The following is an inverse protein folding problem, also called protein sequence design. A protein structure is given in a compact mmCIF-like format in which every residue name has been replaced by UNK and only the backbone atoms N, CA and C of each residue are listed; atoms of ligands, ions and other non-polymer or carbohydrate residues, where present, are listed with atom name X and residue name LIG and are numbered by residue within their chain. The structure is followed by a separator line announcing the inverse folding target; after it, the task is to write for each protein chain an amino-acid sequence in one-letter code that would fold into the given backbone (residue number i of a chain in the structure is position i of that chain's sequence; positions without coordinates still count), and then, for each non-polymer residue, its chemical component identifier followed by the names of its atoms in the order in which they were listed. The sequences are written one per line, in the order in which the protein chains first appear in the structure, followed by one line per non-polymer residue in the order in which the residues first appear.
data_IF_609807837634
#
_entry.id   IF_609807837634
#
_cell.length_a   1.000
_cell.length_b   1.000
_cell.length_c   1.000
_cell.angle_alpha   90.00
_cell.angle_beta   90.00
_cell.angle_gamma   90.00
#
_symmetry.space_group_name_H-M   'P 1'
#
loop_
_entity.id
_entity.type
_entity.pdbx_description
1 polymer ?
#
# COMPACT_ATOMS: atom_id res chain seq x y z
N UNK A 1 -26.90 13.62 -37.50
CA UNK A 1 -25.82 13.74 -37.27
C UNK A 1 -24.77 14.26 -36.19
N UNK A 2 -24.06 13.22 -35.60
CA UNK A 2 -23.26 13.61 -34.21
C UNK A 2 -21.91 13.32 -34.73
N UNK A 3 -21.42 14.93 -34.24
CA UNK A 3 -19.87 15.26 -34.28
C UNK A 3 -19.19 14.49 -33.36
N UNK A 4 -18.81 13.59 -33.97
CA UNK A 4 -17.78 12.81 -32.68
C UNK A 4 -16.39 13.51 -32.34
N UNK A 5 -16.31 14.61 -31.10
CA UNK A 5 -15.26 15.11 -31.14
C UNK A 5 -14.59 14.07 -30.12
N UNK A 6 -13.87 13.34 -30.66
CA UNK A 6 -12.34 12.89 -30.16
C UNK A 6 -10.83 13.54 -29.94
N UNK A 7 -11.18 14.11 -28.72
CA UNK A 7 -10.28 14.50 -28.15
C UNK A 7 -9.16 13.83 -27.99
N UNK A 8 -7.60 13.99 -29.03
CA UNK A 8 -6.86 13.22 -29.26
C UNK A 8 -6.16 13.12 -27.78
N UNK A 9 -5.69 12.28 -26.99
CA UNK A 9 -5.01 12.28 -25.48
C UNK A 9 -3.23 12.55 -25.83
N UNK A 10 -2.92 13.68 -25.93
CA UNK A 10 -1.46 13.75 -26.16
C UNK A 10 -0.75 13.09 -25.07
N UNK A 11 -0.40 12.45 -24.80
CA UNK A 11 0.66 11.59 -23.86
C UNK A 11 1.52 12.46 -23.52
N UNK A 12 2.10 13.71 -23.22
CA UNK A 12 3.11 14.47 -22.76
C UNK A 12 3.57 14.11 -21.60
N UNK A 13 4.90 13.28 -21.66
CA UNK A 13 6.03 13.34 -20.47
C UNK A 13 6.37 14.38 -20.09
N UNK A 14 6.57 14.30 -18.87
CA UNK A 14 6.87 15.38 -17.93
C UNK A 14 8.84 14.89 -17.30
N UNK A 15 9.59 15.72 -17.89
CA UNK A 15 11.24 15.32 -17.98
C UNK A 15 11.59 16.33 -16.63
N UNK A 16 12.20 15.67 -15.78
CA UNK A 16 12.73 16.11 -14.11
C UNK A 16 14.03 17.20 -15.27
N UNK A 17 14.06 18.37 -14.70
CA UNK A 17 15.51 18.94 -15.09
C UNK A 17 16.67 18.39 -14.61
N UNK A 18 16.73 18.05 -13.45
CA UNK A 18 17.69 18.09 -12.62
C UNK A 18 18.53 16.08 -12.66
N UNK A 19 17.00 15.12 -12.69
CA UNK A 19 17.89 13.46 -12.88
C UNK A 19 17.52 13.60 -14.16
N UNK A 20 17.24 13.85 -15.31
CA UNK A 20 16.46 13.37 -16.34
C UNK A 20 15.22 12.37 -16.70
N UNK A 21 14.86 11.98 -15.47
CA UNK A 21 14.06 11.11 -15.34
C UNK A 21 12.49 11.53 -15.98
N UNK A 22 11.58 10.65 -17.09
CA UNK A 22 10.38 11.05 -17.53
C UNK A 22 9.55 10.37 -16.49
N UNK A 23 8.42 11.04 -16.36
CA UNK A 23 6.95 10.53 -15.53
C UNK A 23 6.14 11.38 -16.26
N UNK A 24 4.82 10.41 -16.18
CA UNK A 24 3.30 10.55 -16.67
C UNK A 24 3.01 12.07 -15.75
N UNK A 25 2.17 12.46 -16.16
CA UNK A 25 1.38 13.71 -15.33
C UNK A 25 1.20 13.09 -14.13
N UNK A 26 0.17 12.50 -14.55
CA UNK A 26 -0.39 11.47 -13.53
C UNK A 26 0.06 10.92 -12.04
N UNK A 27 1.50 10.28 -12.18
CA UNK A 27 2.66 9.89 -11.68
C UNK A 27 2.78 11.21 -10.60
N UNK A 28 2.88 11.97 -10.85
CA UNK A 28 3.54 13.29 -10.09
C UNK A 28 2.39 14.09 -9.70
N UNK A 29 1.31 13.84 -10.10
CA UNK A 29 0.25 15.19 -9.71
C UNK A 29 -0.08 15.77 -8.10
N UNK A 30 0.53 14.36 -7.23
CA UNK A 30 0.00 14.52 -5.66
C UNK A 30 1.57 15.34 -5.35
N UNK A 31 2.88 15.79 -6.13
CA UNK A 31 3.44 16.29 -5.90
C UNK A 31 3.45 17.87 -5.92
N UNK A 32 2.70 18.49 -6.49
CA UNK A 32 2.57 19.58 -6.91
C UNK A 32 1.89 20.70 -6.06
N UNK A 33 2.98 21.49 -5.39
CA UNK A 33 2.80 22.38 -3.99
C UNK A 33 3.55 23.98 -5.09
N UNK A 34 2.83 24.85 -4.84
CA UNK A 34 2.87 26.36 -5.24
C UNK A 34 3.75 26.67 -6.85
N UNK A 35 2.60 25.70 -7.71
CA UNK A 35 2.61 25.85 -8.84
C UNK A 35 3.67 25.30 -9.37
N UNK A 36 4.57 24.16 -8.51
CA UNK A 36 5.56 23.57 -9.35
C UNK A 36 5.50 21.75 -8.83
N UNK A 37 6.03 20.96 -9.24
CA UNK A 37 6.06 19.37 -8.83
C UNK A 37 7.77 19.71 -8.30
N UNK A 38 7.17 18.07 -7.20
CA UNK A 38 8.59 17.67 -6.84
C UNK A 38 8.91 16.80 -7.26
N UNK A 39 10.40 16.68 -7.78
CA UNK A 39 10.69 14.85 -8.59
C UNK A 39 10.96 13.81 -7.14
N UNK A 40 10.40 13.31 -7.45
CA UNK A 40 9.96 11.98 -6.86
C UNK A 40 11.50 10.89 -6.28
N UNK A 41 12.33 11.22 -7.15
CA UNK A 41 13.77 11.16 -7.58
C UNK A 41 15.12 11.64 -6.70
N UNK A 42 14.89 12.77 -7.16
CA UNK A 42 16.16 14.10 -6.84
C UNK A 42 15.41 15.21 -5.82
N UNK A 43 14.30 14.95 -5.66
CA UNK A 43 12.83 16.21 -4.87
C UNK A 43 13.69 17.80 -5.73
N UNK A 44 14.23 17.77 -6.53
CA UNK A 44 14.56 18.38 -7.68
C UNK A 44 13.09 19.27 -7.72
N UNK A 45 12.69 20.66 -8.35
CA UNK A 45 11.30 21.27 -8.45
C UNK A 45 11.23 21.31 -10.12
N UNK A 46 10.53 20.25 -10.08
CA UNK A 46 9.69 20.46 -11.58
C UNK A 46 8.79 21.55 -12.58
N UNK A 47 9.16 22.83 -13.19
CA UNK A 47 8.32 23.71 -13.72
C UNK A 47 7.45 22.64 -14.24
N UNK A 48 6.06 23.59 -13.60
CA UNK A 48 4.19 22.90 -14.11
C UNK A 48 4.37 23.29 -15.69
N UNK A 49 3.99 22.67 -16.40
CA UNK A 49 3.29 22.78 -17.68
C UNK A 49 2.77 23.81 -18.32
N UNK A 50 1.74 24.15 -17.39
CA UNK A 50 0.76 25.66 -17.58
C UNK A 50 1.50 26.57 -17.16
N UNK A 51 2.91 26.48 -16.49
CA UNK A 51 3.50 28.19 -15.95
C UNK A 51 4.24 28.68 -16.96
N UNK A 52 3.47 28.47 -18.38
CA UNK A 52 4.42 28.91 -19.46
C UNK A 52 3.72 30.46 -18.99
N UNK A 53 4.77 31.49 -19.17
CA UNK A 53 4.53 32.80 -18.52
C UNK A 53 3.93 33.57 -19.89
N UNK A 54 2.65 33.32 -19.80
CA UNK A 54 1.76 34.00 -20.99
C UNK A 54 2.28 35.01 -21.08
N UNK A 55 3.03 35.53 -21.64
CA UNK A 55 3.40 37.26 -22.68
C UNK A 55 2.43 37.32 -23.14
N UNK A 56 1.30 38.19 -22.69
CA UNK A 56 0.01 39.00 -23.02
C UNK A 56 0.97 40.28 -23.78
N UNK A 57 0.55 40.01 -24.72
CA UNK A 57 1.04 40.76 -26.00
C UNK A 57 -0.69 40.81 -26.43
N UNK A 58 -1.51 41.66 -25.69
CA UNK A 58 -2.91 42.04 -26.04
C UNK A 58 -3.11 43.35 -26.61
N UNK A 59 -3.25 43.28 -27.78
CA UNK A 59 -4.02 44.89 -28.39
C UNK A 59 -5.22 45.19 -27.98
N UNK A 60 -5.08 46.87 -27.47
CA UNK A 60 -5.88 47.43 -26.63
C UNK A 60 -7.33 47.24 -27.51
N UNK A 61 -8.37 46.24 -27.01
CA UNK A 61 -9.61 45.89 -27.25
C UNK A 61 -10.56 46.53 -26.03
N UNK A 62 -12.05 47.20 -26.95
CA UNK A 62 -13.01 47.85 -26.06
C UNK A 62 -13.45 46.69 -24.92
N UNK A 63 -13.33 47.01 -23.38
CA UNK A 63 -13.45 46.04 -22.47
C UNK A 63 -14.88 45.97 -21.81
N UNK A 64 -15.61 46.91 -22.85
CA UNK A 64 -17.01 47.54 -22.00
C UNK A 64 -18.27 46.47 -22.56
N UNK A 65 -18.02 45.80 -23.30
CA UNK A 65 -19.17 44.66 -23.46
C UNK A 65 -19.42 43.54 -22.62
N UNK A 66 -18.55 42.95 -21.82
CA UNK A 66 -18.98 41.95 -20.72
C UNK A 66 -19.14 42.25 -19.30
N UNK A 67 -19.33 43.67 -18.90
CA UNK A 67 -19.24 44.24 -17.71
C UNK A 67 -20.43 43.61 -17.17
N UNK A 68 -21.97 43.53 -18.11
CA UNK A 68 -23.09 43.69 -17.62
C UNK A 68 -23.46 41.86 -17.42
N UNK A 69 -23.48 41.24 -18.53
CA UNK A 69 -23.72 39.69 -18.25
C UNK A 69 -22.45 39.43 -16.77
N UNK A 70 -21.36 39.68 -16.73
CA UNK A 70 -21.19 39.01 -15.53
C UNK A 70 -22.01 40.04 -14.14
N UNK A 71 -22.23 41.07 -14.12
CA UNK A 71 -23.11 41.63 -12.54
C UNK A 71 -24.47 40.80 -12.56
N UNK A 72 -25.09 40.51 -13.71
CA UNK A 72 -26.16 39.62 -14.31
C UNK A 72 -26.27 38.01 -13.35
N UNK A 73 -24.87 37.33 -13.40
CA UNK A 73 -24.43 36.48 -13.06
C UNK A 73 -24.19 36.39 -11.72
N UNK A 74 -23.71 37.57 -11.26
CA UNK A 74 -23.36 37.24 -9.96
C UNK A 74 -24.57 37.62 -8.68
N UNK A 75 -25.58 38.49 -9.58
CA UNK A 75 -26.88 38.90 -8.91
C UNK A 75 -27.32 37.73 -8.79
N UNK A 76 -27.54 36.72 -9.89
CA UNK A 76 -28.49 35.40 -10.04
C UNK A 76 -27.98 34.65 -8.71
N UNK A 77 -26.39 34.61 -8.83
CA UNK A 77 -25.94 33.61 -6.95
C UNK A 77 -25.99 34.14 -6.08
N UNK A 78 -26.13 35.66 -5.41
CA UNK A 78 -26.45 36.05 -4.47
C UNK A 78 -27.85 35.89 -4.09
N UNK A 79 -28.42 36.05 -4.92
CA UNK A 79 -30.07 36.29 -4.57
C UNK A 79 -30.18 34.33 -4.23
N UNK A 80 -29.92 33.24 -5.14
CA UNK A 80 -29.76 31.76 -4.69
C UNK A 80 -29.57 31.49 -3.51
N UNK A 81 -28.34 32.30 -2.98
CA UNK A 81 -27.70 32.17 -1.92
C UNK A 81 -28.58 32.66 -0.50
N UNK A 82 -29.42 33.86 -0.40
CA UNK A 82 -30.20 34.13 -0.07
C UNK A 82 -31.63 33.53 0.19
N UNK A 83 -32.38 32.86 -0.54
CA UNK A 83 -33.30 32.48 -1.03
C UNK A 83 -32.30 31.31 -0.04
N UNK A 84 -32.07 30.35 -0.02
CA UNK A 84 -31.40 28.65 0.25
C UNK A 84 -31.14 29.56 1.90
N UNK A 85 -30.68 30.55 2.48
CA UNK A 85 -30.54 30.66 3.96
C UNK A 85 -32.08 31.41 4.49
N UNK A 86 -32.71 31.57 3.23
CA UNK A 86 -34.14 32.54 4.45
C UNK A 86 -35.18 31.18 4.26
N UNK A 87 -35.04 30.03 3.74
CA UNK A 87 -35.99 28.76 3.47
C UNK A 87 -35.40 27.90 4.69
N UNK A 88 -34.27 28.20 5.21
CA UNK A 88 -33.95 27.07 6.30
C UNK A 88 -34.58 26.78 7.55
N UNK A 89 -35.37 27.70 7.47
CA UNK A 89 -36.57 28.22 9.16
C UNK A 89 -37.60 26.61 9.06
N UNK A 90 -37.49 25.44 9.02
CA UNK A 90 -38.74 24.75 9.13
C UNK A 90 -37.47 23.43 9.64
N UNK A 91 -37.23 23.27 11.26
CA UNK A 91 -36.65 22.27 11.83
C UNK A 91 -38.14 21.81 12.81
N UNK A 92 -38.88 21.10 12.29
CA UNK A 92 -39.49 20.48 12.81
C UNK A 92 -38.75 19.24 12.98
N UNK A 93 -38.90 19.38 14.60
CA UNK A 93 -38.62 18.73 15.72
C UNK A 93 -38.90 17.29 15.58
N UNK A 94 -39.29 16.27 15.19
CA UNK A 94 -40.06 15.20 15.01
C UNK A 94 -38.98 14.69 16.93
N UNK A 95 -40.29 14.67 17.81
CA UNK A 95 -40.01 13.53 19.23
C UNK A 95 -39.87 12.15 18.77
N UNK A 96 -38.83 11.92 19.15
CA UNK A 96 -38.52 10.54 18.85
C UNK A 96 -38.63 9.76 20.00
N UNK A 97 -39.82 8.88 19.85
CA UNK A 97 -39.92 7.84 20.53
C UNK A 97 -38.91 7.68 21.47
N UNK A 98 -38.58 7.66 22.76
CA UNK A 98 -37.61 6.33 23.60
C UNK A 98 -37.71 4.97 22.96
N UNK A 99 -36.73 4.88 22.37
CA UNK A 99 -37.01 2.98 22.28
C UNK A 99 -36.11 2.33 23.20
N UNK A 100 -36.78 1.70 24.44
CA UNK A 100 -36.68 0.43 25.36
C UNK A 100 -34.84 0.23 25.10
N UNK A 101 -34.05 0.07 25.46
CA UNK A 101 -33.14 -0.82 24.99
C UNK A 101 -33.69 -1.85 25.01
N UNK A 102 -33.65 -3.41 24.23
CA UNK A 102 -34.09 -4.85 24.80
C UNK A 102 -32.05 -5.07 25.56
N UNK A 103 -32.53 -5.21 26.54
CA UNK A 103 -31.29 -5.30 27.45
C UNK A 103 -30.58 -7.30 26.87
N UNK A 104 -30.04 -7.00 26.32
CA UNK A 104 -29.57 -7.96 25.93
C UNK A 104 -28.49 -8.34 27.31
N UNK A 105 -28.88 -9.35 28.08
CA UNK A 105 -28.99 -9.90 29.66
C UNK A 105 -27.09 -10.33 28.54
N UNK A 106 -25.87 -10.06 29.70
CA UNK A 106 -24.70 -10.18 29.40
C UNK A 106 -24.36 -11.56 30.06
N UNK A 107 -24.24 -12.61 29.00
CA UNK A 107 -24.20 -13.60 29.38
C UNK A 107 -22.84 -13.97 30.80
N UNK A 108 -23.04 -15.07 31.65
CA UNK A 108 -22.69 -15.03 32.52
C UNK A 108 -21.31 -15.40 32.30
N UNK A 109 -19.95 -14.39 32.97
CA UNK A 109 -18.80 -14.74 33.13
C UNK A 109 -18.13 -15.45 33.56
N UNK A 110 -17.87 -16.12 32.67
CA UNK A 110 -17.22 -17.07 33.06
C UNK A 110 -15.82 -17.05 34.46
N UNK A 111 -15.43 -17.46 35.52
CA UNK A 111 -14.95 -16.98 36.46
C UNK A 111 -13.14 -17.37 35.87
N UNK A 112 -12.24 -16.48 35.92
CA UNK A 112 -10.88 -16.57 35.16
C UNK A 112 -10.43 -17.85 35.66
N UNK A 113 -9.93 -18.66 34.36
CA UNK A 113 -9.38 -19.98 35.09
C UNK A 113 -8.10 -19.52 36.18
N UNK A 114 -7.87 -20.25 37.09
CA UNK A 114 -6.87 -19.74 38.41
C UNK A 114 -5.53 -19.91 37.40
N UNK A 115 -4.53 -19.37 37.50
CA UNK A 115 -3.25 -19.49 37.09
C UNK A 115 -3.05 -21.19 37.67
N UNK A 116 -2.33 -21.64 36.75
CA UNK A 116 -1.87 -22.76 37.18
C UNK A 116 -0.49 -22.62 38.23
N UNK A 117 -0.50 -23.01 39.18
CA UNK A 117 1.45 -22.63 40.15
C UNK A 117 2.29 -23.26 39.37
N UNK A 118 2.82 -22.19 39.21
CA UNK A 118 4.11 -21.94 37.94
C UNK A 118 5.26 -23.27 39.17
N UNK A 119 6.09 -23.75 38.28
CA UNK A 119 6.99 -24.59 39.09
C UNK A 119 7.78 -24.02 39.60
N UNK A 120 8.96 -24.54 40.62
CA UNK A 120 10.00 -24.18 41.32
C UNK A 120 10.44 -23.84 40.50
N UNK A 121 11.26 -22.46 40.53
CA UNK A 121 12.18 -22.19 40.11
C UNK A 121 13.25 -22.99 40.72
N UNK A 122 14.05 -23.60 39.82
CA UNK A 122 15.26 -24.57 40.28
C UNK A 122 16.32 -23.99 39.72
N UNK A 123 17.21 -22.85 41.30
CA UNK A 123 18.51 -22.62 41.71
C UNK A 123 19.52 -23.17 40.76
N UNK A 124 20.06 -22.67 40.23
CA UNK A 124 20.90 -23.20 39.43
C UNK A 124 22.67 -23.05 40.33
N UNK A 125 23.32 -23.42 40.50
CA UNK A 125 24.51 -23.22 41.21
C UNK A 125 25.60 -22.40 40.35
N UNK A 126 26.04 -21.17 41.62
CA UNK A 126 26.83 -20.10 40.37
C UNK A 126 28.00 -21.43 39.72
N UNK A 127 28.29 -21.00 38.88
CA UNK A 127 29.23 -21.78 38.06
C UNK A 127 30.62 -21.01 38.24
N UNK A 128 31.74 -21.62 38.77
CA UNK A 128 33.38 -21.10 38.77
C UNK A 128 33.50 -20.84 37.86
N UNK A 129 34.58 -19.85 37.70
CA UNK A 129 34.97 -19.29 36.32
C UNK A 129 36.04 -19.93 36.29
N UNK A 130 35.62 -20.66 35.10
CA UNK A 130 36.65 -21.92 33.85
C UNK A 130 37.23 -20.87 33.20
N UNK A 131 38.94 -20.68 33.60
CA UNK A 131 39.91 -19.78 32.69
C UNK A 131 39.61 -20.72 31.53
N UNK A 132 39.52 -19.47 30.22
CA UNK A 132 39.42 -19.92 28.52
C UNK A 132 41.31 -20.40 28.53
N UNK A 133 41.70 -21.49 28.46
CA UNK A 133 42.55 -22.16 28.01
C UNK A 133 42.01 -22.54 26.30
N UNK A 134 42.31 -21.50 25.54
CA UNK A 134 42.12 -21.35 23.98
C UNK A 134 43.01 -22.00 23.63
N UNK A 135 42.56 -23.06 23.11
CA UNK A 135 43.21 -24.19 22.12
C UNK A 135 43.33 -24.14 20.98
N UNK A 136 44.13 -23.44 20.34
CA UNK A 136 44.56 -23.15 18.88
C UNK A 136 44.48 -24.32 17.96
N UNK A 137 43.01 -24.57 17.84
CA UNK A 137 42.28 -25.56 16.69
C UNK A 137 42.88 -24.74 15.23
N UNK A 138 42.92 -25.58 14.28
CA UNK A 138 43.07 -24.51 12.96
C UNK A 138 41.84 -24.84 12.24
N UNK A 139 41.98 -23.05 12.28
CA UNK A 139 40.74 -22.67 11.81
C UNK A 139 39.94 -23.04 10.27
N UNK A 140 39.40 -23.87 10.08
CA UNK A 140 39.17 -24.12 8.81
C UNK A 140 38.23 -22.50 8.55
N UNK A 141 38.36 -22.54 7.33
CA UNK A 141 38.39 -20.71 6.87
C UNK A 141 36.63 -21.49 6.31
N UNK A 142 35.44 -19.95 7.09
CA UNK A 142 34.28 -20.25 6.84
C UNK A 142 33.57 -20.13 5.31
N UNK A 143 33.07 -20.95 5.25
CA UNK A 143 32.64 -20.68 3.63
C UNK A 143 31.84 -19.69 3.10
N UNK A 144 32.26 -18.90 1.91
CA UNK A 144 31.95 -18.33 1.13
C UNK A 144 30.18 -18.63 1.44
N UNK A 145 29.76 -17.07 1.71
CA UNK A 145 28.43 -17.04 1.72
C UNK A 145 27.87 -16.92 0.60
N UNK A 146 28.30 -15.95 -0.50
CA UNK A 146 28.10 -15.94 -1.86
C UNK A 146 27.73 -17.49 -2.26
N UNK A 147 28.80 -17.80 -2.26
CA UNK A 147 28.52 -19.41 -3.17
C UNK A 147 27.88 -20.49 -2.25
N UNK A 148 27.40 -20.03 -1.09
CA UNK A 148 26.11 -21.15 -0.66
C UNK A 148 24.58 -20.14 -1.36
N UNK A 149 24.52 -19.04 -1.19
CA UNK A 149 23.09 -18.52 -1.50
C UNK A 149 23.48 -18.72 -3.16
N UNK A 150 24.13 -18.81 -3.94
CA UNK A 150 23.69 -18.92 -5.36
C UNK A 150 23.79 -20.64 -5.79
N UNK A 151 24.27 -21.54 -4.82
CA UNK A 151 24.14 -22.90 -4.73
C UNK A 151 22.71 -23.10 -4.55
N UNK A 152 22.25 -22.65 -3.41
CA UNK A 152 20.63 -22.79 -2.88
C UNK A 152 19.98 -21.94 -3.44
N UNK A 153 19.96 -21.33 -4.41
CA UNK A 153 19.11 -20.78 -5.45
C UNK A 153 19.01 -21.85 -6.80
N UNK A 154 20.23 -22.09 -7.20
CA UNK A 154 20.13 -23.16 -8.09
C UNK A 154 19.62 -24.28 -7.92
N UNK A 155 20.08 -24.67 -6.79
CA UNK A 155 19.68 -26.20 -6.36
C UNK A 155 18.32 -25.76 -6.14
N UNK A 156 17.46 -24.67 -5.34
CA UNK A 156 15.54 -24.69 -5.57
C UNK A 156 15.06 -24.53 -7.13
N UNK A 157 16.15 -24.45 -7.92
CA UNK A 157 15.58 -23.96 -9.06
C UNK A 157 15.31 -25.18 -10.02
N UNK A 158 16.53 -26.50 -9.87
CA UNK A 158 16.39 -27.39 -10.24
C UNK A 158 15.56 -28.37 -9.79
N UNK A 159 14.75 -28.17 -8.22
CA UNK A 159 13.91 -29.39 -7.52
C UNK A 159 12.54 -28.64 -7.43
N UNK A 160 12.55 -27.44 -8.38
CA UNK A 160 11.14 -27.00 -8.06
C UNK A 160 10.25 -27.96 -9.31
N UNK A 161 9.66 -28.67 -8.49
CA UNK A 161 8.14 -29.31 -9.84
C UNK A 161 7.50 -27.76 -9.89
N UNK A 162 7.33 -27.61 -11.05
CA UNK A 162 6.33 -26.47 -11.63
C UNK A 162 4.59 -27.13 -11.20
N UNK A 163 4.92 -26.15 -10.26
CA UNK A 163 3.39 -25.94 -9.83
C UNK A 163 2.70 -25.24 -11.06
N UNK A 164 1.17 -26.10 -11.13
CA UNK A 164 0.09 -25.06 -11.84
C UNK A 164 -0.03 -23.71 -11.04
N UNK A 165 -0.27 -22.70 -12.09
CA UNK A 165 -0.45 -21.56 -11.59
C UNK A 165 -0.93 -20.85 -10.80
N UNK A 166 -0.36 -19.85 -9.61
CA UNK A 166 -1.19 -19.91 -8.44
C UNK A 166 -0.49 -18.88 -7.48
N UNK A 167 -0.86 -17.28 -6.96
CA UNK A 167 -0.05 -16.80 -6.19
C UNK A 167 0.49 -17.49 -4.66
N UNK A 168 -0.17 -18.59 -4.55
CA UNK A 168 -0.16 -19.23 -3.08
C UNK A 168 1.73 -19.97 -3.35
N UNK A 169 1.84 -19.93 -4.50
CA UNK A 169 3.04 -20.91 -4.78
C UNK A 169 4.42 -19.82 -4.61
N UNK A 170 4.53 -18.60 -4.92
CA UNK A 170 5.77 -18.01 -4.36
C UNK A 170 6.13 -17.77 -3.14
N UNK A 171 5.16 -17.51 -2.46
CA UNK A 171 5.23 -16.99 -0.86
C UNK A 171 6.10 -18.24 -0.19
N UNK A 172 5.41 -20.10 -0.57
CA UNK A 172 5.74 -21.25 0.00
C UNK A 172 7.19 -21.48 -0.95
N UNK A 173 7.48 -20.86 -1.58
CA UNK A 173 8.89 -20.79 -2.54
C UNK A 173 10.10 -20.10 -1.52
N UNK A 174 9.65 -18.96 -1.28
CA UNK A 174 10.42 -17.86 -0.98
C UNK A 174 10.74 -18.74 1.17
N UNK A 175 9.79 -18.99 1.96
CA UNK A 175 10.04 -19.37 3.29
C UNK A 175 11.15 -20.64 2.57
N UNK A 176 10.73 -21.48 1.76
CA UNK A 176 11.53 -22.22 1.80
C UNK A 176 13.20 -22.40 1.42
N UNK A 177 13.33 -21.06 0.79
CA UNK A 177 14.65 -20.52 0.61
C UNK A 177 15.48 -19.98 1.71
N UNK A 178 14.55 -19.27 2.29
CA UNK A 178 15.13 -18.63 3.46
C UNK A 178 15.00 -19.44 4.34
N UNK A 179 13.94 -20.65 5.12
CA UNK A 179 14.29 -21.77 5.56
C UNK A 179 16.10 -22.41 5.63
N UNK A 180 16.15 -22.53 3.92
CA UNK A 180 17.73 -23.13 3.32
C UNK A 180 19.10 -22.00 4.27
N UNK A 181 18.74 -20.84 3.91
CA UNK A 181 19.76 -19.69 4.54
C UNK A 181 19.80 -20.12 6.02
N UNK A 182 18.91 -19.67 6.82
CA UNK A 182 19.41 -19.75 8.12
C UNK A 182 20.13 -20.98 8.58
N UNK A 183 19.58 -22.18 8.10
CA UNK A 183 20.34 -23.47 7.97
C UNK A 183 21.49 -23.33 7.71
N UNK A 184 21.78 -22.89 7.05
CA UNK A 184 23.55 -22.20 6.83
C UNK A 184 24.00 -21.18 7.71
N UNK A 185 23.30 -20.24 8.31
CA UNK A 185 23.51 -19.32 9.40
C UNK A 185 23.83 -17.96 8.57
N UNK A 186 22.99 -18.06 7.43
CA UNK A 186 22.87 -16.67 6.88
C UNK A 186 21.77 -16.12 6.99
N UNK A 187 21.56 -14.86 8.02
CA UNK A 187 20.36 -14.05 7.62
C UNK A 187 19.95 -13.75 6.83
N UNK A 188 18.32 -13.87 6.55
CA UNK A 188 17.46 -13.38 6.01
C UNK A 188 16.59 -12.85 5.90
N UNK A 189 16.07 -12.00 5.01
CA UNK A 189 14.63 -11.78 5.26
C UNK A 189 13.41 -11.95 4.45
N UNK A 190 12.36 -12.31 4.14
CA UNK A 190 11.60 -12.25 3.06
C UNK A 190 10.92 -10.90 2.88
N UNK A 191 10.91 -11.05 1.80
CA UNK A 191 10.29 -9.70 1.18
C UNK A 191 8.98 -9.91 0.04
N UNK A 192 7.95 -8.93 0.22
CA UNK A 192 6.80 -9.04 -0.75
C UNK A 192 6.70 -7.55 -1.03
N UNK A 193 6.56 -7.41 -2.74
CA UNK A 193 6.38 -6.33 -3.21
C UNK A 193 5.82 -6.18 -4.69
N UNK A 194 6.45 -5.78 -5.66
CA UNK A 194 6.22 -5.32 -6.93
C UNK A 194 7.53 -5.14 -7.68
N UNK A 195 8.24 -6.06 -8.23
CA UNK A 195 9.17 -6.09 -8.74
C UNK A 195 9.15 -4.97 -10.10
N UNK A 196 8.17 -5.04 -11.13
CA UNK A 196 8.19 -4.24 -12.18
C UNK A 196 8.12 -2.81 -11.88
N UNK A 197 7.78 -2.27 -11.33
CA UNK A 197 7.38 -1.15 -10.94
C UNK A 197 7.97 -0.13 -9.82
N UNK A 198 8.11 0.89 -10.38
CA UNK A 198 8.93 2.03 -8.89
C UNK A 198 7.90 2.06 -8.27
N UNK A 199 7.96 1.42 -7.07
CA UNK A 199 7.32 1.72 -5.75
C UNK A 199 7.59 2.73 -5.00
N UNK A 200 8.50 3.41 -5.05
CA UNK A 200 9.14 4.68 -4.56
C UNK A 200 8.09 5.79 -4.79
N UNK A 201 7.32 5.90 -4.67
CA UNK A 201 5.90 7.28 -5.15
C UNK A 201 4.91 6.26 -4.75
N UNK A 202 4.90 5.08 -4.22
CA UNK A 202 3.91 4.29 -3.66
C UNK A 202 3.30 4.83 -1.99
N UNK A 203 2.28 4.79 -2.06
CA UNK A 203 2.28 4.84 -0.57
C UNK A 203 2.11 3.60 0.23
N UNK A 204 1.58 3.08 1.54
CA UNK A 204 1.42 1.91 2.07
C UNK A 204 0.66 1.06 1.70
N UNK A 205 -0.44 1.37 1.25
CA UNK A 205 -1.58 1.22 0.97
C UNK A 205 -1.69 1.00 -0.72
N UNK A 206 -1.04 0.70 -1.52
CA UNK A 206 -0.81 0.88 -2.66
C UNK A 206 0.31 -0.27 -2.40
N UNK A 207 1.08 -0.11 -1.86
CA UNK A 207 2.38 -1.06 -1.78
C UNK A 207 1.59 -2.62 -1.20
N UNK A 208 0.70 -2.44 -0.39
CA UNK A 208 0.02 -3.84 0.18
C UNK A 208 -0.99 -4.86 -1.04
N UNK A 209 -1.89 -3.17 -1.72
CA UNK A 209 -3.16 -3.90 -2.73
C UNK A 209 -2.19 -4.62 -3.91
N UNK A 210 -0.89 -3.85 -4.40
CA UNK A 210 -0.74 -4.08 -5.64
C UNK A 210 0.76 -5.11 -5.39
N UNK A 211 1.58 -5.25 -4.68
CA UNK A 211 2.39 -5.98 -4.31
C UNK A 211 2.02 -7.49 -4.69
N UNK A 212 2.38 -8.41 -5.74
CA UNK A 212 2.08 -9.28 -6.59
C UNK A 212 3.93 -10.67 -6.54
N UNK A 213 4.39 -10.53 -5.44
CA UNK A 213 6.01 -11.12 -5.99
C UNK A 213 6.10 -11.22 -4.70
N UNK A 214 6.98 -12.26 -4.18
CA UNK A 214 7.81 -12.85 -3.20
C UNK A 214 9.13 -13.49 -3.52
N UNK A 215 10.09 -12.74 -2.65
CA UNK A 215 11.69 -12.78 -2.76
C UNK A 215 12.41 -12.84 -1.39
N UNK A 216 13.31 -13.66 -1.12
CA UNK A 216 14.30 -13.32 0.03
C UNK A 216 15.57 -12.81 -0.64
N UNK A 217 16.06 -11.98 0.83
CA UNK A 217 17.18 -11.33 0.66
C UNK A 217 17.86 -11.40 1.61
N UNK A 218 18.98 -11.87 1.14
CA UNK A 218 20.07 -12.70 2.18
C UNK A 218 21.36 -11.60 2.55
N UNK A 219 21.90 -11.42 3.52
CA UNK A 219 22.93 -10.32 4.52
C UNK A 219 24.07 -11.44 4.21
N UNK A 220 25.02 -11.10 3.59
CA UNK A 220 26.24 -12.03 3.17
C UNK A 220 27.26 -11.19 4.55
N UNK A 221 27.41 -9.93 4.62
CA UNK A 221 27.72 -9.12 5.40
C UNK A 221 27.34 -7.90 5.97
N UNK A 222 27.76 -7.13 7.29
CA UNK A 222 27.22 -5.65 7.81
C UNK A 222 26.26 -4.85 6.34
N UNK A 223 27.30 -4.71 5.38
CA UNK A 223 27.45 -3.88 4.14
C UNK A 223 26.89 -4.84 3.16
N UNK A 224 26.71 -6.04 2.69
CA UNK A 224 26.75 -6.58 2.09
C UNK A 224 25.71 -7.43 1.90
N UNK A 225 24.24 -7.12 0.92
CA UNK A 225 22.97 -8.03 0.81
C UNK A 225 22.92 -8.35 -0.96
N UNK A 226 22.07 -9.52 -1.05
CA UNK A 226 21.85 -9.78 -2.31
C UNK A 226 20.08 -10.26 -1.85
N UNK A 227 19.64 -10.13 -3.25
CA UNK A 227 18.28 -10.75 -3.24
C UNK A 227 18.18 -12.09 -4.23
N UNK A 228 17.35 -13.28 -3.71
CA UNK A 228 17.15 -14.25 -4.25
C UNK A 228 15.88 -13.90 -4.91
N UNK A 229 15.25 -14.26 -6.44
CA UNK A 229 13.73 -14.28 -6.95
C UNK A 229 13.80 -15.59 -6.94
N UNK A 230 12.93 -16.15 -6.24
CA UNK A 230 12.20 -17.56 -6.23
C UNK A 230 11.70 -18.31 -7.65
N UNK A 231 11.32 -17.48 -8.33
CA UNK A 231 10.58 -17.98 -9.48
C UNK A 231 11.87 -18.97 -10.65
N UNK A 232 12.66 -17.80 -11.07
CA UNK A 232 13.70 -18.44 -11.44
C UNK A 232 14.79 -18.61 -11.09
N UNK A 233 14.83 -18.88 -9.46
CA UNK A 233 16.24 -18.80 -8.52
C UNK A 233 17.23 -18.43 -8.98
N UNK A 234 17.15 -17.10 -8.88
CA UNK A 234 18.21 -15.90 -9.79
C UNK A 234 18.92 -15.49 -8.55
N UNK A 235 20.28 -15.08 -8.14
CA UNK A 235 20.99 -13.80 -7.82
C UNK A 235 21.04 -12.66 -8.37
N UNK A 236 20.19 -11.87 -7.54
CA UNK A 236 20.30 -10.32 -7.88
C UNK A 236 21.48 -9.43 -6.47
N UNK A 237 22.67 -9.24 -7.89
CA UNK A 237 23.46 -8.18 -6.71
C UNK A 237 22.89 -6.78 -7.21
N UNK A 238 23.51 -6.25 -5.84
CA UNK A 238 23.47 -4.83 -6.04
C UNK A 238 24.13 -3.82 -7.15
N UNK A 239 23.60 -2.86 -7.57
CA UNK A 239 23.72 -2.34 -8.57
C UNK A 239 23.39 -2.96 -9.84
N UNK A 240 23.58 -4.20 -10.66
CA UNK A 240 22.39 -4.50 -11.53
C UNK A 240 21.24 -3.80 -12.28
N UNK A 241 21.00 -3.53 -13.47
CA UNK A 241 20.01 -2.85 -13.80
C UNK A 241 18.66 -3.50 -13.26
N UNK A 242 18.06 -2.63 -12.86
CA UNK A 242 16.47 -3.16 -12.03
C UNK A 242 16.58 -3.69 -10.77
N UNK A 243 18.05 -3.99 -10.01
CA UNK A 243 18.49 -4.61 -8.82
C UNK A 243 17.43 -3.83 -7.58
N UNK A 244 17.31 -2.72 -7.73
CA UNK A 244 16.71 -1.69 -7.08
C UNK A 244 14.98 -2.21 -6.26
N UNK A 245 14.35 -2.85 -7.50
CA UNK A 245 13.03 -2.86 -7.18
C UNK A 245 13.55 -4.06 -6.10
N UNK A 246 14.01 -5.04 -6.15
CA UNK A 246 14.23 -5.88 -4.87
C UNK A 246 14.77 -5.91 -3.75
N UNK A 247 14.86 -4.57 -3.16
CA UNK A 247 15.65 -4.17 -2.20
C UNK A 247 14.00 -3.39 -1.66
N UNK A 248 13.59 -3.53 -1.95
CA UNK A 248 12.32 -2.36 -1.48
C UNK A 248 10.91 -3.17 -1.28
N UNK A 249 10.39 -3.25 -0.79
CA UNK A 249 8.87 -3.64 -0.33
C UNK A 249 8.69 -3.93 1.02
N UNK A 250 7.98 -4.85 1.91
CA UNK A 250 7.59 -4.93 2.94
C UNK A 250 8.45 -5.85 3.81
N UNK A 251 8.91 -6.21 4.32
CA UNK A 251 10.34 -6.90 4.79
C UNK A 251 9.70 -7.96 6.27
N UNK A 252 9.99 -9.18 6.53
CA UNK A 252 9.34 -10.28 7.03
C UNK A 252 10.79 -10.48 7.76
N UNK A 253 10.67 -11.17 8.80
CA UNK A 253 11.54 -11.61 9.52
C UNK A 253 11.55 -13.47 9.70
N UNK A 254 10.27 -13.86 9.35
CA UNK A 254 9.95 -14.98 9.54
C UNK A 254 8.54 -15.55 8.68
N UNK A 255 8.03 -16.35 8.79
CA UNK A 255 6.99 -17.27 7.91
C UNK A 255 5.82 -16.89 8.75
N UNK A 256 5.84 -16.96 9.90
CA UNK A 256 4.39 -17.04 10.69
C UNK A 256 4.14 -15.23 10.55
N UNK A 257 5.21 -13.75 10.32
CA UNK A 257 4.81 -12.74 9.84
C UNK A 257 4.18 -12.65 8.86
N UNK A 258 4.77 -13.22 7.96
CA UNK A 258 4.23 -13.31 6.12
C UNK A 258 3.14 -13.96 6.06
N UNK A 259 2.73 -15.29 6.67
CA UNK A 259 1.40 -15.73 6.77
C UNK A 259 0.35 -14.91 7.25
N UNK A 260 0.56 -14.06 8.46
CA UNK A 260 -0.54 -13.19 8.83
C UNK A 260 -0.60 -12.21 8.18
N UNK A 261 0.48 -11.52 7.25
CA UNK A 261 0.00 -10.22 6.32
C UNK A 261 -0.35 -10.98 5.16
N UNK A 262 -0.26 -12.22 4.67
CA UNK A 262 -0.70 -12.25 3.13
C UNK A 262 -2.34 -13.03 3.94
N UNK A 263 -2.78 -13.34 5.06
CA UNK A 263 -4.16 -13.68 5.36
C UNK A 263 -4.88 -12.43 5.46
N UNK A 264 -4.35 -11.29 6.32
CA UNK A 264 -4.87 -10.12 6.45
C UNK A 264 -5.38 -8.83 4.97
N UNK A 265 -4.13 -9.40 4.41
CA UNK A 265 -3.93 -8.76 2.73
C UNK A 265 -5.42 -9.09 2.05
N UNK A 266 -5.51 -10.51 1.94
CA UNK A 266 -6.62 -11.45 1.37
C UNK A 266 -8.11 -10.71 1.96
N UNK A 267 -7.98 -10.56 3.20
CA UNK A 267 -9.29 -10.01 4.24
C UNK A 267 -10.08 -8.97 3.60
N UNK A 268 -8.64 -8.10 3.52
CA UNK A 268 -8.79 -6.66 3.19
C UNK A 268 -8.96 -6.12 1.79
N UNK A 269 -8.45 -7.09 1.19
CA UNK A 269 -9.11 -7.32 -0.51
C UNK A 269 -10.39 -7.72 -0.75
N UNK A 270 -10.20 -8.68 -0.41
CA UNK A 270 -11.78 -9.19 -0.94
C UNK A 270 -12.68 -8.46 -0.24
N UNK A 271 -13.17 -7.67 1.71
CA UNK A 271 -13.66 -6.69 1.52
C UNK A 271 -13.79 -5.47 0.78
N UNK A 272 -13.06 -5.12 0.72
CA UNK A 272 -12.50 -4.01 -0.53
C UNK A 272 -13.44 -3.72 -1.91
N UNK A 273 -12.65 -5.32 -2.45
CA UNK A 273 -13.51 -5.36 -3.72
C UNK A 273 -15.00 -5.26 -3.49
N UNK A 274 -15.24 -5.83 -2.64
CA UNK A 274 -16.88 -5.73 -2.90
C UNK A 274 -17.64 -4.70 -2.39
N UNK A 275 -17.10 -3.87 -1.69
CA UNK A 275 -17.63 -2.84 -1.57
C UNK A 275 -17.11 -1.76 -2.81
N UNK A 276 -16.10 -1.87 -3.60
CA UNK A 276 -16.09 -0.89 -5.21
C UNK A 276 -16.84 -1.77 -6.18
N UNK A 277 -17.63 -3.03 -5.56
CA UNK A 277 -18.57 -3.41 -6.43
C UNK A 277 -19.99 -2.93 -6.40
N UNK A 278 -19.98 -3.02 -4.48
CA UNK A 278 -21.46 -2.32 -4.62
C UNK A 278 -21.49 -0.71 -4.57
N UNK A 279 -20.40 -0.02 -4.56
CA UNK A 279 -20.19 1.19 -4.99
C UNK A 279 -20.63 1.77 -6.92
N UNK A 280 -20.02 0.71 -7.58
CA UNK A 280 -20.72 0.52 -9.30
C UNK A 280 -21.91 0.41 -9.18
N UNK A 281 -22.04 -0.98 -8.65
CA UNK A 281 -24.00 -1.11 -8.88
C UNK A 281 -24.49 0.11 -8.10
N UNK A 282 -24.29 0.92 -7.58
CA UNK A 282 -25.28 2.18 -6.46
C UNK A 282 -25.48 3.35 -7.74
N UNK A 283 -23.77 3.41 -8.43
CA UNK A 283 -23.94 4.53 -9.54
C UNK A 283 -24.41 3.84 -10.88
N UNK A 284 -24.59 2.78 -11.14
CA UNK A 284 -25.49 2.54 -12.27
C UNK A 284 -27.04 2.26 -12.06
N UNK A 285 -26.78 1.59 -10.91
CA UNK A 285 -28.56 1.11 -10.51
C UNK A 285 -29.20 2.05 -9.17
N UNK A 286 -28.91 2.72 -8.76
CA UNK A 286 -29.37 3.95 -8.09
C UNK A 286 -28.94 4.95 -8.12
N UNK A 287 -28.17 5.69 -8.37
CA UNK A 287 -27.73 6.66 -8.41
C UNK A 287 -28.58 7.31 -9.90
N UNK A 288 -29.66 8.55 -9.47
CA UNK A 288 -30.54 9.13 -10.55
C UNK A 288 -31.54 8.71 -11.06
N UNK A 289 -31.79 8.00 -10.18
CA UNK A 289 -33.12 6.71 -11.09
C UNK A 289 -34.35 6.75 -9.54
N UNK A 290 -35.68 6.39 -9.76
CA UNK A 290 -36.66 7.13 -8.97
C UNK A 290 -37.02 5.09 -8.40
N UNK A 291 -36.74 5.04 -7.22
CA UNK A 291 -36.67 4.57 -6.06
C UNK A 291 -37.23 4.52 -5.08
N UNK A 292 -37.94 3.74 -4.23
CA UNK A 292 -38.80 3.76 -3.15
C UNK A 292 -37.97 4.44 -1.93
N UNK A 293 -38.23 5.47 -1.16
CA UNK A 293 -36.86 5.95 -0.31
C UNK A 293 -36.30 5.17 0.57
N UNK A 294 -37.20 3.95 0.79
CA UNK A 294 -36.82 3.35 1.96
C UNK A 294 -35.46 2.13 1.16
N UNK A 295 -35.73 1.88 -0.11
CA UNK A 295 -35.01 1.12 -0.92
C UNK A 295 -33.41 1.70 -1.10
N UNK A 296 -33.76 3.13 -1.20
CA UNK A 296 -32.38 3.86 -1.43
C UNK A 296 -31.48 4.02 -0.27
N UNK A 297 -32.29 4.42 1.08
CA UNK A 297 -31.45 4.43 2.47
C UNK A 297 -30.83 3.15 2.78
N UNK A 298 -31.97 2.23 2.67
CA UNK A 298 -31.50 0.67 3.09
C UNK A 298 -29.83 -0.01 2.41
N UNK A 299 -30.05 0.55 0.64
CA UNK A 299 -28.74 0.33 -0.25
C UNK A 299 -27.41 1.03 -0.04
N UNK A 300 -28.09 2.50 0.77
CA UNK A 300 -26.99 3.58 1.09
C UNK A 300 -26.40 3.06 2.20
N UNK A 301 -26.84 2.76 3.66
CA UNK A 301 -26.78 2.21 4.87
C UNK A 301 -25.62 0.73 4.72
N UNK A 302 -26.15 -0.09 3.69
CA UNK A 302 -25.19 -1.15 3.17
C UNK A 302 -23.92 -1.03 2.81
N UNK A 303 -23.83 0.35 1.61
CA UNK A 303 -22.65 0.80 0.94
C UNK A 303 -21.89 1.18 2.04
N UNK A 304 -22.15 2.12 2.83
CA UNK A 304 -21.33 2.50 3.85
C UNK A 304 -20.45 1.84 5.03
N UNK A 305 -21.50 1.27 5.60
CA UNK A 305 -20.53 -0.22 6.08
C UNK A 305 -19.70 -0.95 5.75
N UNK A 306 -20.17 -1.23 4.25
CA UNK A 306 -19.13 -2.04 3.59
C UNK A 306 -17.57 -1.29 3.30
N UNK A 307 -18.22 0.17 2.69
CA UNK A 307 -16.54 0.82 2.51
C UNK A 307 -16.12 1.05 4.31
N UNK A 308 -17.00 1.13 5.25
CA UNK A 308 -15.75 0.86 6.69
C UNK A 308 -15.39 -0.05 7.07
N UNK A 309 -16.11 -1.19 6.60
CA UNK A 309 -15.41 -2.72 7.34
C UNK A 309 -14.24 -2.80 6.22
N UNK A 310 -14.26 -2.40 5.10
CA UNK A 310 -13.01 -2.15 3.91
C UNK A 310 -11.75 -0.95 4.64
N UNK A 311 -12.00 -0.13 5.12
CA UNK A 311 -10.97 0.57 6.12
C UNK A 311 -10.52 -0.09 7.44
N UNK A 312 -11.49 -0.47 8.23
CA UNK A 312 -11.05 -1.15 9.36
C UNK A 312 -10.28 -2.95 8.55
N UNK A 313 -10.97 -3.40 8.20
CA UNK A 313 -9.44 -4.33 7.40
C UNK A 313 -8.41 -4.11 6.55
N UNK A 314 -8.40 -2.64 6.25
CA UNK A 314 -6.64 -1.93 6.48
C UNK A 314 -6.43 -1.40 7.48
N UNK A 315 -6.86 -1.12 8.62
CA UNK A 315 -6.26 -1.23 10.12
C UNK A 315 -5.05 -2.14 10.45
N UNK A 316 -6.29 -3.32 10.40
CA UNK A 316 -5.62 -4.28 10.92
C UNK A 316 -3.66 -4.43 10.03
N UNK A 317 -3.62 -4.25 9.11
CA UNK A 317 -2.29 -4.22 8.51
C UNK A 317 -1.58 -3.03 8.35
N UNK A 318 -1.67 -1.98 9.47
CA UNK A 318 -0.87 -1.12 9.30
C UNK A 318 0.46 -1.49 10.54
N UNK A 319 -0.05 -2.81 10.87
CA UNK A 319 1.37 -3.30 11.67
C UNK A 319 2.05 -3.63 11.10
N UNK A 320 2.10 -3.78 9.99
CA UNK A 320 3.58 -4.27 9.25
C UNK A 320 4.36 -2.89 8.29
N UNK A 321 3.49 -1.38 8.30
CA UNK A 321 3.78 -0.29 7.89
C UNK A 321 4.89 0.34 8.31
N UNK A 322 5.44 -0.19 9.56
CA UNK A 322 7.14 0.35 9.47
C UNK A 322 8.36 -0.86 8.88
N UNK A 323 7.75 -1.83 8.51
CA UNK A 323 8.70 -2.86 7.88
C UNK A 323 8.28 -2.47 6.24
N UNK A 324 7.58 -1.72 5.90
CA UNK A 324 7.68 -0.95 4.71
C UNK A 324 9.32 -0.34 4.17
N UNK A 325 10.05 -0.62 3.30
CA UNK A 325 10.93 0.27 2.46
C UNK A 325 10.56 0.16 0.88
N UNK A 326 10.67 2.11 0.80
CA UNK A 326 10.30 2.31 -0.31
C UNK A 326 11.84 3.33 -0.94
N UNK A 327 13.01 2.63 -0.63
CA UNK A 327 14.11 3.90 -0.58
C UNK A 327 15.22 2.66 -1.11
#
# INVERSE_FOLDING_TARGET
MILDLRKKKVNKHIKCPHCEIEYKPADIATTLKKGHFTCPACEGKIPSPSATPWKSTSPPGPVKKYLAPVLILTGVVTAFVVTYFLMSADKTTQAVKPVTPVIIQPRPEQPPARPAPAPPVSSVPAAAAVSDEQTDLPVKPAPDKMQIVERIAAEFQKNKTRAPEGDLVYRDMAISIWNQLLTNRIDAKIMIGNIKENISAWNYRQLVRESNDTWVVAKLSPTEKVAIETTMGTVIKPGRQGASAYFRGIEFDNPGQINRFDFLRKEANEVCRDADRMTKDWNENVAGKQLPPKEITARQSRLEQRKQDCENAFIALKEFESRAIFY
#
